data_IF_763289483650
#
_entry.id   IF_763289483650
#
_cell.length_a   1.000
_cell.length_b   1.000
_cell.length_c   1.000
_cell.angle_alpha   90.00
_cell.angle_beta   90.00
_cell.angle_gamma   90.00
#
_symmetry.space_group_name_H-M   'P 1'
#
loop_
_entity.id
_entity.type
_entity.pdbx_description
1 polymer ?
#
# COMPACT_ATOMS: atom_id res chain seq x y z
N UNK A 1 -35.84 34.68 -0.21
CA UNK A 1 -34.90 33.70 0.14
C UNK A 1 -33.83 33.83 -0.83
N UNK A 2 -32.61 33.84 -0.47
CA UNK A 2 -31.29 34.03 -1.97
C UNK A 2 -30.70 32.82 -1.83
N UNK A 3 -30.17 32.81 -3.27
CA UNK A 3 -30.05 31.79 -4.46
C UNK A 3 -28.83 31.10 -3.49
N UNK A 4 -28.46 30.95 -2.37
CA UNK A 4 -27.07 30.38 -1.47
C UNK A 4 -27.86 29.65 -0.42
N UNK A 5 -29.27 30.30 0.09
CA UNK A 5 -29.83 29.13 1.03
C UNK A 5 -31.00 27.99 0.32
N UNK A 6 -31.25 28.47 -0.75
CA UNK A 6 -32.01 27.37 -2.13
C UNK A 6 -30.86 26.40 -2.07
N UNK A 7 -29.58 26.12 -2.54
CA UNK A 7 -28.84 25.55 -2.70
C UNK A 7 -28.63 24.56 -1.19
N UNK A 8 -28.39 25.46 -0.10
CA UNK A 8 -28.28 24.97 1.27
C UNK A 8 -29.74 23.78 1.57
N UNK A 9 -30.75 23.95 1.36
CA UNK A 9 -32.27 23.37 1.30
C UNK A 9 -31.86 22.16 0.30
N UNK A 10 -31.90 22.60 -0.80
CA UNK A 10 -31.54 21.29 -1.60
C UNK A 10 -30.82 20.04 -1.45
N UNK A 11 -29.33 20.64 -1.16
CA UNK A 11 -28.17 19.49 -0.73
C UNK A 11 -28.95 19.04 0.62
N UNK A 12 -29.89 19.19 1.22
CA UNK A 12 -29.91 19.04 3.23
C UNK A 12 -31.00 17.77 2.55
N UNK A 13 -32.14 17.91 1.68
CA UNK A 13 -33.29 17.28 0.61
C UNK A 13 -32.42 15.95 0.22
N UNK A 14 -31.58 16.27 -0.63
CA UNK A 14 -31.00 15.00 -1.34
C UNK A 14 -29.86 14.19 -0.76
N UNK A 15 -30.06 14.07 0.47
CA UNK A 15 -28.73 13.29 1.10
C UNK A 15 -27.00 13.84 0.97
N UNK A 16 -27.08 14.78 -0.13
CA UNK A 16 -25.18 14.90 -0.48
C UNK A 16 -25.29 15.81 0.46
N UNK A 17 -24.51 15.68 1.39
CA UNK A 17 -23.50 16.66 2.30
C UNK A 17 -22.70 17.16 1.28
N UNK A 18 -22.86 18.10 0.97
CA UNK A 18 -22.13 19.52 0.64
C UNK A 18 -21.20 20.04 1.64
N UNK A 19 -20.29 19.53 1.86
CA UNK A 19 -19.25 20.43 2.60
C UNK A 19 -19.06 21.83 2.47
N UNK A 20 -19.34 22.66 3.11
CA UNK A 20 -19.19 23.83 2.52
C UNK A 20 -18.08 24.31 3.34
N UNK A 21 -17.33 25.17 2.47
CA UNK A 21 -16.11 25.73 2.73
C UNK A 21 -15.73 26.72 4.27
N UNK A 22 -16.96 26.93 4.36
CA UNK A 22 -17.05 27.46 6.12
C UNK A 22 -17.27 26.56 7.19
N UNK A 23 -17.86 24.61 6.86
CA UNK A 23 -17.31 23.51 7.87
C UNK A 23 -16.01 23.04 7.67
N UNK A 24 -15.26 23.41 6.37
CA UNK A 24 -13.59 22.99 5.99
C UNK A 24 -12.74 24.14 7.03
N UNK A 25 -12.90 25.23 7.23
CA UNK A 25 -12.33 26.27 7.89
C UNK A 25 -12.81 25.91 9.20
N UNK A 26 -13.77 24.95 9.96
CA UNK A 26 -13.98 24.93 11.36
C UNK A 26 -13.79 23.28 11.72
N UNK A 27 -13.12 22.94 10.97
CA UNK A 27 -12.51 21.73 10.85
C UNK A 27 -10.99 21.80 11.81
N UNK A 28 -10.99 21.92 12.74
CA UNK A 28 -9.57 21.76 13.80
C UNK A 28 -8.91 20.63 12.75
N UNK A 29 -7.61 20.88 12.55
CA UNK A 29 -6.68 19.92 11.69
C UNK A 29 -6.06 18.87 12.86
N UNK A 30 -6.34 19.33 14.15
CA UNK A 30 -6.14 18.19 15.30
C UNK A 30 -7.65 16.85 15.14
N UNK A 31 -8.94 17.31 14.60
CA UNK A 31 -9.80 16.84 14.50
C UNK A 31 -9.50 15.44 13.64
N UNK A 32 -8.82 15.40 12.72
CA UNK A 32 -8.16 14.32 12.06
C UNK A 32 -7.00 14.00 12.16
N UNK A 33 -6.43 14.21 13.21
CA UNK A 33 -5.43 13.49 13.43
C UNK A 33 -5.64 11.97 13.66
N UNK A 34 -5.56 11.30 12.52
CA UNK A 34 -5.85 9.44 12.50
C UNK A 34 -4.49 9.06 13.30
N UNK A 35 -4.58 9.18 14.40
CA UNK A 35 -3.61 8.24 15.16
C UNK A 35 -4.18 6.70 14.15
N UNK A 36 -3.03 6.32 13.02
CA UNK A 36 -2.61 4.62 13.28
C UNK A 36 -3.65 4.23 14.43
N UNK A 37 -4.22 3.37 14.28
CA UNK A 37 -4.33 2.60 15.38
C UNK A 37 -3.25 1.89 15.94
N UNK A 38 -2.58 2.30 16.88
CA UNK A 38 -1.34 1.60 17.13
C UNK A 38 -1.68 -0.13 17.65
N UNK A 39 -1.43 -0.70 17.40
CA UNK A 39 -1.53 -2.27 17.41
C UNK A 39 -0.92 -2.20 18.92
N UNK A 40 -1.55 -2.36 20.16
CA UNK A 40 -1.31 -2.90 21.24
C UNK A 40 0.01 -4.19 21.51
N UNK A 41 -0.27 -4.62 20.14
CA UNK A 41 0.99 -6.17 19.83
C UNK A 41 2.49 -5.99 19.13
N UNK A 42 2.22 -4.66 18.55
CA UNK A 42 3.63 -4.04 17.86
C UNK A 42 4.17 -3.65 19.04
N UNK A 43 5.53 -4.60 19.28
CA UNK A 43 6.63 -4.01 20.49
C UNK A 43 7.36 -3.54 19.12
N UNK A 44 8.40 -2.00 19.75
CA UNK A 44 8.75 -1.38 18.66
C UNK A 44 9.90 -1.84 18.24
N UNK A 45 10.14 -1.71 16.99
CA UNK A 45 11.52 -2.87 16.43
C UNK A 45 12.57 -1.90 16.73
N UNK A 46 13.66 -3.38 17.13
CA UNK A 46 14.74 -2.68 17.66
C UNK A 46 15.60 -2.16 16.29
N UNK A 47 15.72 -2.39 15.33
CA UNK A 47 16.22 -1.94 14.27
C UNK A 47 14.91 -1.62 12.97
N UNK A 48 15.76 -0.83 12.06
CA UNK A 48 14.37 -0.65 10.93
C UNK A 48 14.60 -2.08 10.10
N UNK A 49 13.78 -2.12 9.64
CA UNK A 49 13.80 -3.19 8.92
C UNK A 49 13.96 -2.79 7.14
N UNK A 50 15.01 -3.62 6.84
CA UNK A 50 15.82 -3.68 5.20
C UNK A 50 14.83 -3.96 4.26
N UNK A 51 15.20 -3.04 3.62
CA UNK A 51 14.34 -3.70 1.86
C UNK A 51 14.54 -3.65 0.72
N UNK A 52 14.60 -4.22 -0.22
CA UNK A 52 14.72 -4.14 -1.58
C UNK A 52 13.71 -4.08 -2.40
N UNK A 53 13.83 -2.41 -3.07
CA UNK A 53 12.43 -2.62 -3.94
C UNK A 53 12.26 -2.91 -5.54
N UNK A 54 11.45 -3.55 -5.90
CA UNK A 54 10.99 -4.01 -7.61
C UNK A 54 9.79 -3.23 -8.13
N UNK A 55 10.61 -2.88 -8.73
CA UNK A 55 9.52 -1.80 -9.55
C UNK A 55 9.68 -0.38 -8.67
N UNK A 56 10.53 0.75 -8.97
CA UNK A 56 9.98 1.98 -8.65
C UNK A 56 9.35 3.08 -9.59
N UNK A 57 8.40 2.21 -9.54
CA UNK A 57 7.06 3.37 -10.12
C UNK A 57 6.20 3.66 -9.37
N UNK A 58 4.90 4.56 -9.27
CA UNK A 58 4.14 5.17 -8.59
C UNK A 58 4.35 4.28 -7.21
N UNK A 59 3.39 3.34 -7.41
CA UNK A 59 3.39 2.13 -5.96
C UNK A 59 4.33 1.82 -5.16
N UNK A 60 5.68 1.73 -5.96
CA UNK A 60 7.44 1.56 -5.42
C UNK A 60 7.90 3.09 -4.59
N UNK A 61 7.07 4.10 -4.99
CA UNK A 61 7.57 5.22 -4.44
C UNK A 61 6.57 5.50 -3.49
N UNK A 62 5.96 5.26 -3.12
CA UNK A 62 5.10 5.45 -2.04
C UNK A 62 5.42 4.69 -1.05
N UNK A 63 5.96 3.48 -1.23
CA UNK A 63 6.64 2.60 -0.06
C UNK A 63 8.27 3.33 0.31
N UNK A 64 8.63 3.80 -0.58
CA UNK A 64 9.86 4.69 -0.65
C UNK A 64 9.61 5.95 0.56
N UNK A 65 8.55 6.45 -0.17
CA UNK A 65 8.22 7.66 0.64
C UNK A 65 7.99 7.28 2.21
N UNK A 66 7.31 6.46 2.47
CA UNK A 66 7.32 6.12 3.89
C UNK A 66 8.53 6.03 4.38
N UNK A 67 9.66 4.69 3.55
CA UNK A 67 10.96 4.75 4.34
C UNK A 67 11.23 6.21 4.81
N UNK A 68 11.13 7.08 3.75
CA UNK A 68 11.74 8.44 4.22
C UNK A 68 11.37 9.17 5.32
N UNK A 69 10.10 9.34 5.23
CA UNK A 69 9.42 9.51 6.70
C UNK A 69 9.42 8.83 8.30
N UNK A 70 9.77 7.11 7.92
CA UNK A 70 9.62 6.66 9.36
C UNK A 70 11.19 5.85 8.89
N UNK A 71 12.28 6.35 9.00
CA UNK A 71 13.46 5.94 8.62
C UNK A 71 13.92 4.81 9.84
N UNK A 72 13.39 4.90 10.85
CA UNK A 72 13.55 3.84 12.16
C UNK A 72 12.65 2.42 12.32
N UNK A 73 11.75 2.83 11.22
CA UNK A 73 10.88 1.72 10.58
C UNK A 73 11.21 0.69 9.31
N UNK A 74 11.86 1.35 8.47
CA UNK A 74 12.19 0.82 6.62
C UNK A 74 13.22 1.45 6.49
N UNK A 75 14.38 1.04 6.60
CA UNK A 75 15.45 1.18 5.19
C UNK A 75 15.35 0.69 3.86
N UNK A 76 15.06 1.71 2.80
CA UNK A 76 15.63 0.83 1.58
C UNK A 76 16.82 0.72 1.35
N UNK A 77 17.48 -0.40 0.91
CA UNK A 77 18.93 -0.63 0.61
C UNK A 77 19.35 -1.31 -0.58
N UNK A 78 18.33 -1.47 -1.33
CA UNK A 78 18.12 -1.96 -3.36
C UNK A 78 17.11 -1.63 -3.72
N UNK A 79 17.29 -1.42 -5.39
CA UNK A 79 16.04 -0.79 -6.02
C UNK A 79 16.81 -1.91 -7.25
N UNK A 80 15.25 -2.43 -7.86
CA UNK A 80 15.32 -3.36 -9.31
C UNK A 80 14.56 -2.15 -10.31
N UNK A 81 14.50 -1.65 -11.23
CA UNK A 81 13.74 -0.60 -12.12
C UNK A 81 14.51 -0.13 -13.08
N UNK A 82 13.68 -0.92 -14.61
CA UNK A 82 14.50 -0.84 -15.28
C UNK A 82 14.64 0.11 -16.53
N UNK A 83 13.68 1.40 -16.14
CA UNK A 83 13.81 2.32 -16.21
C UNK A 83 14.91 3.74 -15.15
N UNK A 84 15.84 3.86 -16.48
CA UNK A 84 17.22 4.27 -15.59
C UNK A 84 16.53 5.73 -15.26
N UNK A 85 15.91 6.38 -15.63
CA UNK A 85 15.49 7.82 -14.83
C UNK A 85 14.90 7.48 -13.45
N UNK A 86 13.89 6.63 -13.38
CA UNK A 86 12.74 5.91 -12.06
C UNK A 86 14.18 5.08 -11.16
N UNK A 87 14.75 4.47 -11.70
CA UNK A 87 15.99 4.14 -11.03
C UNK A 87 16.89 5.27 -10.05
N UNK A 88 17.47 5.40 -10.98
CA UNK A 88 18.22 6.82 -10.63
C UNK A 88 18.06 7.85 -9.53
N UNK A 89 16.79 8.57 -9.97
CA UNK A 89 15.57 9.17 -8.72
C UNK A 89 15.17 8.41 -7.80
N UNK A 90 14.93 7.19 -7.27
CA UNK A 90 14.86 6.17 -6.38
C UNK A 90 16.28 6.44 -5.38
N UNK A 91 17.04 5.73 -6.52
CA UNK A 91 18.26 5.78 -5.70
C UNK A 91 18.47 6.34 -4.88
N UNK A 92 19.02 7.59 -5.37
CA UNK A 92 19.39 8.88 -5.05
C UNK A 92 18.26 9.51 -4.23
N UNK A 93 17.36 9.04 -3.78
CA UNK A 93 16.39 9.51 -2.91
C UNK A 93 16.65 8.72 -1.40
N UNK A 94 16.97 7.63 -1.84
CA UNK A 94 17.03 6.27 -0.60
C UNK A 94 18.78 5.93 -0.29
N UNK A 95 19.34 7.00 -0.94
CA UNK A 95 21.34 6.87 -1.09
C UNK A 95 21.41 5.78 -1.27
N UNK A 96 20.79 5.07 -2.19
CA UNK A 96 21.00 3.44 -2.60
C UNK A 96 22.90 3.65 -3.18
N UNK A 97 23.68 2.74 -2.79
CA UNK A 97 24.89 2.28 -3.31
C UNK A 97 24.81 1.55 -4.70
N UNK A 98 25.62 2.30 -5.66
CA UNK A 98 26.02 1.55 -7.05
C UNK A 98 25.44 0.21 -7.48
N UNK A 99 26.31 -0.78 -6.41
CA UNK A 99 26.11 -1.97 -6.19
C UNK A 99 25.29 -2.68 -5.64
N UNK A 100 23.86 -2.00 -5.64
CA UNK A 100 22.78 -2.05 -5.14
C UNK A 100 21.65 -1.66 -5.80
N UNK A 101 21.92 -1.34 -7.04
CA UNK A 101 20.72 -0.90 -8.57
C UNK A 101 21.33 -1.65 -9.16
N UNK A 102 19.67 -2.38 -9.97
CA UNK A 102 19.72 -2.88 -10.70
C UNK A 102 19.10 -3.06 -12.00
N UNK A 103 18.89 -3.25 -12.79
CA UNK A 103 18.10 -3.17 -14.03
C UNK A 103 17.07 -3.81 -14.12
N UNK A 104 16.94 -5.08 -13.53
CA UNK A 104 15.82 -6.29 -13.04
C UNK A 104 15.93 -7.04 -12.24
N UNK A 105 14.90 -7.33 -12.04
CA UNK A 105 15.04 -8.53 -10.59
C UNK A 105 15.45 -9.40 -10.58
N UNK A 106 16.20 -10.31 -11.63
CA UNK A 106 16.42 -11.19 -11.39
C UNK A 106 18.34 -11.11 -11.30
N UNK A 107 18.33 -9.54 -11.11
CA UNK A 107 19.50 -9.33 -10.77
C UNK A 107 20.13 -9.31 -9.66
N UNK A 108 18.90 -9.31 -8.80
CA UNK A 108 19.22 -8.83 -6.88
C UNK A 108 19.22 -10.54 -6.66
N UNK A 109 18.74 -11.28 -7.59
CA UNK A 109 18.87 -12.67 -7.12
C UNK A 109 19.79 -13.57 -7.53
N UNK A 110 21.13 -12.54 -8.46
CA UNK A 110 21.98 -13.62 -8.40
C UNK A 110 23.12 -13.32 -7.36
N UNK A 111 23.03 -12.83 -6.12
CA UNK A 111 23.57 -12.19 -4.86
C UNK A 111 22.59 -13.33 -3.65
N UNK A 112 23.92 -13.27 -2.69
CA UNK A 112 23.60 -13.43 -1.02
C UNK A 112 22.70 -12.64 -0.95
N UNK A 113 21.71 -13.18 -0.17
CA UNK A 113 20.54 -12.11 0.83
C UNK A 113 21.42 -10.83 1.52
N UNK A 114 20.73 -10.01 1.32
CA UNK A 114 21.36 -8.78 1.67
C UNK A 114 20.42 -7.44 2.23
N UNK A 115 18.99 -8.03 2.89
CA UNK A 115 18.39 -7.41 3.13
C UNK A 115 16.87 -8.47 4.11
N UNK A 116 16.36 -7.63 4.49
CA UNK A 116 15.18 -8.49 5.67
C UNK A 116 13.82 -8.51 4.52
N UNK A 117 14.00 -8.03 3.72
CA UNK A 117 12.47 -8.54 2.88
C UNK A 117 12.16 -7.88 1.65
N UNK A 118 11.67 -7.93 0.73
CA UNK A 118 11.52 -7.34 -0.69
C UNK A 118 10.11 -6.89 -0.82
N UNK A 119 10.08 -5.86 -1.30
CA UNK A 119 8.72 -5.25 -1.89
C UNK A 119 8.88 -5.17 -3.27
N UNK A 120 7.58 -5.65 -4.27
CA UNK A 120 7.04 -6.04 -5.09
C UNK A 120 6.23 -5.12 -5.41
N UNK A 121 6.27 -4.10 -6.36
CA UNK A 121 5.77 -3.43 -6.88
C UNK A 121 5.70 -3.44 -8.41
N UNK A 122 6.05 -4.17 -9.35
CA UNK A 122 6.13 -4.60 -10.53
C UNK A 122 4.77 -4.38 -11.19
N UNK A 123 4.92 -4.23 -12.22
CA UNK A 123 3.50 -4.91 -13.14
C UNK A 123 2.71 -6.33 -12.96
N UNK A 124 1.61 -6.15 -12.53
CA UNK A 124 0.76 -7.70 -12.00
C UNK A 124 1.08 -9.00 -12.66
N UNK A 125 1.34 -9.01 -13.60
CA UNK A 125 1.79 -10.69 -14.47
C UNK A 125 3.26 -10.49 -13.92
N UNK A 126 4.35 -9.73 -13.28
CA UNK A 126 5.15 -9.98 -12.64
C UNK A 126 5.75 -10.01 -11.99
N UNK A 127 4.67 -10.57 -10.74
CA UNK A 127 4.38 -10.76 -9.48
C UNK A 127 4.92 -12.06 -8.85
N UNK A 128 4.64 -13.14 -9.18
CA UNK A 128 4.79 -14.79 -9.06
C UNK A 128 6.33 -14.73 -9.18
N UNK A 129 6.62 -14.92 -9.94
CA UNK A 129 8.64 -15.29 -10.26
C UNK A 129 9.37 -14.32 -9.27
N UNK A 130 9.11 -13.27 -9.04
CA UNK A 130 9.96 -12.63 -7.88
C UNK A 130 9.93 -13.09 -6.55
N UNK A 131 8.44 -13.07 -6.29
CA UNK A 131 7.56 -13.89 -5.36
C UNK A 131 8.38 -14.75 -4.76
N UNK A 132 8.31 -15.68 -5.59
CA UNK A 132 8.96 -17.41 -5.31
C UNK A 132 10.31 -17.32 -5.21
N UNK A 133 11.01 -16.59 -6.30
CA UNK A 133 12.67 -16.61 -5.65
C UNK A 133 13.04 -15.74 -4.70
N UNK A 134 11.90 -14.76 -4.01
CA UNK A 134 12.74 -14.35 -2.74
C UNK A 134 12.15 -15.07 -2.06
N UNK A 135 11.23 -15.67 -2.02
CA UNK A 135 10.65 -16.76 -0.89
C UNK A 135 11.72 -17.81 -0.78
N UNK A 136 12.18 -18.44 -1.91
CA UNK A 136 12.96 -19.48 -1.55
C UNK A 136 14.46 -18.94 -1.14
N UNK A 137 15.36 -18.15 -1.03
CA UNK A 137 16.45 -17.41 -0.70
C UNK A 137 15.84 -16.85 0.70
N UNK A 138 14.55 -17.07 1.63
CA UNK A 138 14.05 -16.20 2.96
C UNK A 138 14.16 -15.35 3.01
N UNK A 139 13.45 -14.63 1.93
CA UNK A 139 12.54 -12.83 2.36
C UNK A 139 11.62 -12.60 3.07
N UNK A 140 11.43 -11.87 3.69
CA UNK A 140 9.77 -11.74 3.78
C UNK A 140 9.59 -10.51 2.66
N UNK A 141 8.04 -10.82 2.46
CA UNK A 141 7.72 -9.89 1.22
C UNK A 141 6.47 -9.03 1.42
N UNK A 142 6.61 -7.90 1.11
CA UNK A 142 5.12 -7.00 0.66
C UNK A 142 5.34 -6.86 -0.77
N UNK A 143 3.78 -7.84 -0.85
CA UNK A 143 3.37 -7.60 -2.41
C UNK A 143 2.50 -7.13 -2.80
N UNK A 144 2.75 -6.20 -3.80
CA UNK A 144 1.51 -5.03 -4.29
C UNK A 144 0.26 -6.42 -4.88
N UNK A 145 -1.17 -5.90 -4.60
CA UNK A 145 -2.47 -6.76 -4.97
C UNK A 145 -2.41 -6.55 -6.80
N UNK A 146 -2.79 -7.37 -7.71
CA UNK A 146 -3.22 -8.80 -7.27
C UNK A 146 -2.24 -9.84 -7.14
N UNK A 147 -2.35 -10.49 -5.94
CA UNK A 147 -1.11 -11.38 -5.47
C UNK A 147 -0.46 -12.02 -6.72
N UNK A 148 -1.00 -12.65 -7.92
CA UNK A 148 -0.59 -13.36 -9.30
C UNK A 148 -2.09 -13.15 -10.11
N UNK A 149 -1.76 -13.15 -11.57
CA UNK A 149 -2.80 -13.82 -12.29
C UNK A 149 -3.30 -14.92 -12.11
N UNK A 150 -2.92 -16.13 -11.73
CA UNK A 150 -3.57 -17.08 -11.67
C UNK A 150 -4.15 -17.60 -10.35
N UNK A 151 -5.14 -18.53 -9.99
CA UNK A 151 -5.05 -19.00 -8.71
C UNK A 151 -4.19 -20.03 -8.02
N UNK A 152 -3.87 -20.97 -9.06
CA UNK A 152 -2.79 -21.74 -8.67
C UNK A 152 -1.56 -21.02 -8.08
N UNK A 153 -1.40 -20.26 -9.10
CA UNK A 153 0.47 -18.92 -8.61
C UNK A 153 -0.17 -18.45 -7.18
N UNK A 154 -1.34 -18.33 -6.87
CA UNK A 154 -1.71 -17.47 -5.46
C UNK A 154 -1.41 -18.43 -4.31
N UNK A 155 -1.81 -20.04 -4.65
CA UNK A 155 -1.75 -20.88 -3.76
C UNK A 155 0.16 -21.48 -4.05
N UNK A 156 0.54 -21.39 -4.70
CA UNK A 156 1.86 -22.07 -4.95
C UNK A 156 2.71 -20.76 -3.87
N UNK A 157 2.44 -19.41 -3.78
CA UNK A 157 2.90 -18.51 -3.45
C UNK A 157 2.53 -18.53 -1.55
N UNK A 158 1.32 -19.23 -1.66
CA UNK A 158 1.23 -19.53 -0.47
C UNK A 158 2.04 -20.94 0.54
N UNK A 159 1.81 -21.46 -0.64
CA UNK A 159 1.90 -22.98 0.30
C UNK A 159 3.95 -22.85 0.65
N UNK A 160 4.57 -22.23 -0.58
CA UNK A 160 5.77 -21.95 0.07
C UNK A 160 6.08 -20.89 0.81
N UNK A 161 5.56 -20.07 1.28
CA UNK A 161 5.40 -18.89 2.00
C UNK A 161 5.76 -19.75 3.60
N UNK A 162 4.48 -20.62 3.77
CA UNK A 162 4.16 -21.23 4.72
C UNK A 162 5.52 -22.80 4.93
N UNK A 163 6.03 -22.88 4.02
CA UNK A 163 7.39 -24.06 4.07
C UNK A 163 8.48 -23.11 4.38
N UNK A 164 8.40 -22.38 3.96
CA UNK A 164 9.70 -21.14 4.52
C UNK A 164 9.66 -20.73 5.55
N UNK A 165 8.61 -20.74 6.14
CA UNK A 165 8.28 -19.86 7.29
C UNK A 165 8.58 -18.14 7.07
N UNK A 166 7.65 -17.69 5.88
CA UNK A 166 8.10 -16.72 5.41
C UNK A 166 7.00 -15.97 5.21
N UNK A 167 7.14 -14.55 5.75
CA UNK A 167 6.17 -13.75 5.68
C UNK A 167 5.27 -13.19 4.39
N UNK A 168 4.75 -13.56 4.11
CA UNK A 168 3.94 -12.08 2.42
C UNK A 168 2.68 -11.55 2.85
N UNK A 169 2.67 -10.35 3.14
CA UNK A 169 1.92 -9.60 3.26
C UNK A 169 1.01 -8.97 2.41
N UNK A 170 -0.29 -8.69 1.21
CA UNK A 170 -0.40 -8.32 -0.11
C UNK A 170 -1.28 -7.25 0.67
N UNK A 171 -1.07 -5.84 -0.13
CA UNK A 171 -1.50 -4.70 0.18
C UNK A 171 -3.01 -4.41 0.24
N UNK A 172 -3.86 -4.74 0.50
CA UNK A 172 -4.66 -4.42 0.31
C UNK A 172 -5.36 -3.52 1.35
N UNK A 173 -4.74 -2.35 0.59
CA UNK A 173 -4.80 -0.71 1.17
C UNK A 173 -6.65 -0.40 1.50
N UNK A 174 -7.43 -0.60 1.35
CA UNK A 174 -8.44 -0.21 1.15
C UNK A 174 -9.02 -0.68 3.06
N UNK A 175 -8.46 -2.30 2.89
CA UNK A 175 -8.64 -2.82 5.11
C UNK A 175 -8.12 -1.48 6.07
N UNK A 176 -7.67 -0.89 5.34
CA UNK A 176 -7.25 0.03 6.09
C UNK A 176 -7.32 1.52 6.06
N UNK A 177 -8.61 2.16 5.00
CA UNK A 177 -8.66 3.45 5.04
C UNK A 177 -9.49 3.13 6.47
N UNK A 178 -10.37 4.40 6.81
CA UNK A 178 -10.71 4.83 7.88
C UNK A 178 -12.16 4.48 7.90
N UNK A 179 -12.32 5.25 6.53
CA UNK A 179 -14.29 5.06 6.51
C UNK A 179 -14.41 3.40 6.14
N UNK A 180 -13.98 2.40 5.54
CA UNK A 180 -13.91 1.15 5.61
C UNK A 180 -14.18 0.48 6.91
N UNK A 181 -13.45 1.19 7.21
CA UNK A 181 -13.06 0.84 8.96
C UNK A 181 -14.17 0.40 9.49
N UNK A 182 -14.76 2.67 9.41
CA UNK A 182 -16.09 2.62 10.12
C UNK A 182 -17.11 1.67 9.54
N UNK A 183 -17.06 1.73 8.68
CA UNK A 183 -17.98 0.93 7.83
C UNK A 183 -18.48 -0.51 8.32
N UNK A 184 -17.44 -1.15 8.27
CA UNK A 184 -17.55 -2.56 9.20
C UNK A 184 -18.08 -2.48 10.46
N UNK A 185 -16.99 -1.42 11.36
CA UNK A 185 -18.09 -1.53 12.97
C UNK A 185 -19.35 -1.35 13.10
N UNK A 186 -20.20 -0.11 11.93
CA UNK A 186 -21.04 0.10 12.20
C UNK A 186 -22.09 -1.27 11.31
N UNK A 187 -21.85 -2.23 10.34
CA UNK A 187 -21.99 -3.14 10.13
C UNK A 187 -22.59 -3.92 11.12
N UNK A 188 -20.75 -4.12 11.74
CA UNK A 188 -20.47 -5.40 12.95
C UNK A 188 -21.72 -5.29 14.46
N UNK A 189 -21.96 -4.04 14.19
CA UNK A 189 -22.58 -3.29 15.64
C UNK A 189 -24.36 -3.66 15.16
N UNK A 190 -24.61 -4.02 14.06
CA UNK A 190 -26.18 -4.02 13.46
C UNK A 190 -26.60 -2.40 13.50
N UNK A 191 -25.46 -1.69 13.21
CA UNK A 191 -26.58 -0.22 13.28
C UNK A 191 -27.51 0.24 11.95
N UNK A 192 -27.13 -0.82 10.67
CA UNK A 192 -27.86 -0.58 9.59
C UNK A 192 -28.76 -1.69 9.41
N UNK A 193 -28.78 -2.37 10.44
CA UNK A 193 -29.68 -3.32 10.78
C UNK A 193 -29.10 -5.01 10.16
N UNK A 194 -30.12 -5.97 9.26
CA UNK A 194 -28.83 -7.39 8.31
C UNK A 194 -28.96 -6.24 7.17
N UNK A 195 -28.11 -6.69 6.75
CA UNK A 195 -27.24 -6.40 5.40
C UNK A 195 -27.78 -7.23 3.71
N UNK A 196 -28.91 -6.48 3.38
CA UNK A 196 -29.59 -7.16 2.55
C UNK A 196 -29.26 -7.05 0.90
N UNK A 197 -28.38 -6.00 0.70
CA UNK A 197 -27.90 -5.42 -0.55
C UNK A 197 -26.84 -4.77 -0.54
N UNK A 198 -25.81 -4.80 -1.25
CA UNK A 198 -24.38 -4.29 -1.41
C UNK A 198 -24.62 -2.99 -2.71
N UNK A 199 -24.18 -1.87 -2.69
CA UNK A 199 -23.79 -1.62 -3.94
C UNK A 199 -22.60 -0.44 -4.17
N UNK A 200 -21.50 -0.58 -4.70
CA UNK A 200 -20.52 0.08 -4.79
C UNK A 200 -19.79 0.02 -6.38
N UNK A 201 -19.46 1.64 -5.87
CA UNK A 201 -19.16 2.33 -7.31
C UNK A 201 -17.82 3.19 -7.04
N UNK A 202 -16.60 2.49 -8.08
CA UNK A 202 -15.33 2.81 -7.89
C UNK A 202 -14.86 3.60 -9.04
N UNK A 203 -15.50 4.77 -9.08
CA UNK A 203 -15.08 5.12 -10.81
C UNK A 203 -13.83 5.83 -10.74
N UNK A 204 -13.00 5.10 -11.80
CA UNK A 204 -11.57 5.15 -11.56
C UNK A 204 -11.68 6.60 -13.05
N UNK A 205 -10.44 6.59 -12.99
CA UNK A 205 -10.10 7.71 -14.02
C UNK A 205 -9.26 7.37 -15.04
N UNK A 206 -9.16 7.23 -16.37
CA UNK A 206 -8.23 7.21 -16.99
C UNK A 206 -6.89 6.95 -17.11
N UNK A 207 -6.75 8.20 -16.69
CA UNK A 207 -5.06 8.56 -16.35
C UNK A 207 -4.66 7.34 -15.41
N UNK A 208 -5.45 6.22 -14.05
CA UNK A 208 -5.44 5.57 -13.42
C UNK A 208 -4.96 4.13 -13.98
N UNK A 209 -5.55 3.78 -15.21
CA UNK A 209 -5.29 2.86 -15.98
C UNK A 209 -4.83 2.57 -16.94
N UNK A 210 -3.82 3.83 -17.11
CA UNK A 210 -2.58 3.94 -17.52
C UNK A 210 -1.22 4.02 -17.22
#
# INVERSE_FOLDING_TARGET
MNRRNLLKTLTLSLGATVISSDLLAKVDENTYSFKTPQNPLLKPLDKAVTAITLGAGNRGMVYGDFAKNSPKELKIVGVAEPIPFRNERYSNIHSIPKKNRFDTWEDVFKRPKFADAIIISTPDYLHYEPCMKALELGYDILLEKPIAPTEQECRDILALAKKKNRIVAVCHVLRYAPYFIKMKELIAKGAIGEVVSVQHFEPVEHTHMA
#
